data_IF_965889666853
#
_entry.id   IF_965889666853
#
_cell.length_a   1.000
_cell.length_b   1.000
_cell.length_c   1.000
_cell.angle_alpha   90.00
_cell.angle_beta   90.00
_cell.angle_gamma   90.00
#
_symmetry.space_group_name_H-M   'P 1'
#
loop_
_entity.id
_entity.type
_entity.pdbx_description
1 polymer ?
#
# COMPACT_ATOMS: atom_id res chain seq x y z
N UNK A 1 18.71 12.51 10.85
CA UNK A 1 17.71 12.06 11.21
C UNK A 1 18.05 10.34 11.33
N UNK A 2 17.02 9.56 12.35
CA UNK A 2 18.28 8.23 12.55
C UNK A 2 16.85 7.23 11.14
N UNK A 3 17.98 6.96 10.66
CA UNK A 3 17.67 5.90 9.84
C UNK A 3 17.06 4.26 10.12
N UNK A 4 16.02 3.39 9.30
CA UNK A 4 15.38 2.48 9.87
C UNK A 4 16.43 1.52 9.72
N UNK A 5 17.12 0.66 11.15
CA UNK A 5 17.74 -0.22 10.74
C UNK A 5 18.08 -0.92 9.51
N UNK A 6 18.71 -1.35 9.56
CA UNK A 6 19.39 -2.49 8.33
C UNK A 6 18.19 -4.23 8.38
N UNK A 7 18.99 -4.62 9.66
CA UNK A 7 17.89 -5.58 10.28
C UNK A 7 16.13 -5.53 10.16
N UNK A 8 15.57 -4.64 11.14
CA UNK A 8 14.41 -4.04 10.90
C UNK A 8 13.90 -4.05 9.31
N UNK A 9 14.59 -3.28 8.41
CA UNK A 9 14.26 -3.27 6.75
C UNK A 9 14.08 -4.58 6.21
N UNK A 10 14.96 -5.41 6.24
CA UNK A 10 15.10 -6.63 5.77
C UNK A 10 13.56 -7.75 6.57
N UNK A 11 13.44 -7.40 7.68
CA UNK A 11 12.65 -7.86 8.47
C UNK A 11 10.44 -8.00 7.87
N UNK A 12 10.83 -5.74 7.73
CA UNK A 12 9.39 -5.70 6.54
C UNK A 12 9.56 -6.18 5.62
N UNK A 13 10.54 -6.43 4.34
CA UNK A 13 10.35 -6.92 3.15
C UNK A 13 10.02 -8.13 2.97
N UNK A 14 10.13 -9.04 3.77
CA UNK A 14 10.11 -10.18 4.14
C UNK A 14 8.72 -10.68 4.60
N UNK A 15 8.06 -9.93 5.71
CA UNK A 15 7.00 -9.79 6.01
C UNK A 15 6.14 -9.46 4.80
N UNK A 16 5.92 -8.55 3.85
CA UNK A 16 5.60 -7.84 3.05
C UNK A 16 5.83 -8.87 1.83
N UNK A 17 6.36 -9.56 1.62
CA UNK A 17 6.45 -11.09 0.14
C UNK A 17 7.33 -10.31 -0.85
N UNK A 18 7.74 -8.89 -0.48
CA UNK A 18 8.69 -7.86 -1.47
C UNK A 18 7.29 -7.12 -2.48
N UNK A 19 6.18 -7.36 -2.08
CA UNK A 19 5.11 -6.24 -2.60
C UNK A 19 4.65 -5.14 -1.25
N UNK A 20 4.06 -4.62 -1.99
CA UNK A 20 3.41 -3.21 -1.44
C UNK A 20 2.24 -3.52 -0.99
N UNK A 21 2.62 -3.16 0.65
CA UNK A 21 1.43 -3.43 1.46
C UNK A 21 0.29 -3.15 1.58
N UNK A 22 -0.30 -1.68 0.50
CA UNK A 22 -1.23 -1.44 0.64
C UNK A 22 -1.39 -1.92 -0.80
N UNK A 23 -0.98 -1.97 -1.72
CA UNK A 23 -1.25 -2.62 -3.19
C UNK A 23 -1.10 -3.63 -3.83
N UNK A 24 -0.40 -4.80 -3.20
CA UNK A 24 -0.07 -5.96 -3.25
C UNK A 24 0.89 -5.82 -4.36
N UNK A 25 0.87 -4.93 -5.22
CA UNK A 25 2.04 -4.81 -6.25
C UNK A 25 3.58 -5.54 -6.02
N UNK A 26 3.61 -6.27 -6.50
CA UNK A 26 5.36 -6.77 -6.50
C UNK A 26 5.94 -5.66 -6.83
N UNK A 27 7.54 -5.86 -6.22
CA UNK A 27 8.90 -4.59 -6.71
C UNK A 27 9.08 -5.22 -7.87
N UNK A 28 9.12 -6.27 -8.69
CA UNK A 28 9.34 -5.92 -10.14
C UNK A 28 8.86 -5.52 -11.17
N UNK A 29 7.15 -5.22 -10.73
CA UNK A 29 6.84 -4.58 -11.57
C UNK A 29 7.18 -3.10 -11.44
N UNK A 30 7.78 -2.79 -10.80
CA UNK A 30 8.55 -1.48 -10.05
C UNK A 30 9.43 -1.15 -10.82
N UNK A 31 10.27 -0.34 -11.40
CA UNK A 31 11.57 0.28 -11.92
C UNK A 31 12.58 1.00 -10.62
N UNK A 32 11.68 1.92 -9.42
CA UNK A 32 12.16 2.32 -8.46
C UNK A 32 11.81 0.97 -7.26
N UNK A 33 13.18 0.90 -6.39
CA UNK A 33 12.92 0.64 -5.43
C UNK A 33 11.56 1.25 -4.08
N UNK A 34 11.19 0.04 -3.74
CA UNK A 34 10.21 0.04 -2.87
C UNK A 34 11.08 0.75 -1.44
N UNK A 35 10.15 1.40 -0.38
CA UNK A 35 10.36 2.15 0.69
C UNK A 35 9.71 1.63 1.98
N UNK A 36 10.72 1.55 3.16
CA UNK A 36 10.11 1.36 4.72
C UNK A 36 9.16 2.30 4.98
N UNK A 37 7.86 2.40 4.74
CA UNK A 37 7.69 3.64 5.16
C UNK A 37 6.74 3.43 6.51
N UNK A 38 6.55 4.81 7.40
CA UNK A 38 5.38 4.83 8.86
C UNK A 38 4.42 4.57 8.48
N UNK A 39 3.75 3.71 8.90
CA UNK A 39 2.15 3.56 9.17
C UNK A 39 1.31 4.95 9.54
N UNK A 40 2.03 5.41 10.66
CA UNK A 40 1.85 6.51 11.33
C UNK A 40 3.77 7.18 11.29
N UNK A 41 3.14 8.30 10.11
CA UNK A 41 4.57 8.91 10.36
C UNK A 41 4.85 9.49 11.48
N UNK A 42 6.31 9.61 12.15
CA UNK A 42 7.18 10.30 12.53
C UNK A 42 6.78 11.50 13.22
N UNK A 43 6.46 12.53 12.35
CA UNK A 43 5.82 14.02 12.70
C UNK A 43 4.69 13.90 13.34
N UNK A 44 4.05 12.83 13.65
CA UNK A 44 2.78 12.49 14.38
C UNK A 44 3.08 11.67 15.56
N UNK A 45 4.26 11.31 16.10
CA UNK A 45 4.90 10.56 16.87
C UNK A 45 5.17 8.90 16.72
N UNK A 46 4.83 8.56 15.44
CA UNK A 46 5.18 7.25 15.06
C UNK A 46 6.08 6.80 15.30
N UNK A 47 6.66 5.37 15.91
CA UNK A 47 7.73 4.78 16.13
C UNK A 47 8.44 4.31 15.30
N UNK A 48 9.52 3.75 15.09
CA UNK A 48 10.45 2.97 14.16
C UNK A 48 10.12 1.55 14.72
N UNK A 49 9.21 1.37 14.47
CA UNK A 49 9.26 -0.48 15.37
C UNK A 49 8.12 -1.10 13.70
N UNK A 50 8.59 -2.76 14.45
CA UNK A 50 8.08 -3.64 12.92
C UNK A 50 6.45 -3.16 12.59
N UNK A 51 5.44 -2.99 14.02
CA UNK A 51 4.12 -2.60 13.63
C UNK A 51 3.34 -1.41 13.63
N UNK A 52 4.57 -0.81 13.47
CA UNK A 52 4.40 0.68 12.96
C UNK A 52 5.48 0.89 11.11
N UNK A 53 5.84 -0.31 10.78
CA UNK A 53 6.54 -0.14 9.37
C UNK A 53 6.05 -0.58 8.20
N UNK A 54 5.61 -0.49 7.49
CA UNK A 54 4.98 -1.19 6.15
C UNK A 54 5.96 -0.80 4.99
N UNK A 55 6.11 -1.81 3.87
CA UNK A 55 6.64 -2.05 2.74
C UNK A 55 5.86 -1.22 2.06
N UNK A 56 6.52 0.03 1.51
CA UNK A 56 5.19 0.80 0.49
C UNK A 56 5.99 1.13 -0.99
N UNK A 57 5.51 0.97 -2.49
CA UNK A 57 5.82 1.27 -3.76
C UNK A 57 5.66 2.89 -3.64
N UNK A 58 6.77 3.57 -4.60
CA UNK A 58 6.82 5.18 -4.70
C UNK A 58 5.46 5.50 -4.54
N UNK A 59 4.80 5.14 -5.55
CA UNK A 59 3.61 5.88 -5.68
C UNK A 59 2.50 6.16 -4.49
N UNK A 60 2.10 4.87 -4.21
CA UNK A 60 1.56 4.84 -2.88
C UNK A 60 2.45 5.48 -1.34
N UNK A 61 3.53 5.41 -1.37
CA UNK A 61 4.23 6.30 -0.71
C UNK A 61 4.10 7.81 -0.61
N UNK A 62 4.46 8.62 -2.10
CA UNK A 62 4.38 9.71 -2.96
C UNK A 62 2.66 10.45 -2.25
N UNK A 63 1.88 9.66 -2.37
CA UNK A 63 0.65 9.85 -2.45
C UNK A 63 0.15 9.77 -0.69
N UNK A 64 0.52 8.67 0.03
CA UNK A 64 0.25 8.68 1.75
C UNK A 64 1.16 10.36 2.17
N UNK A 65 2.29 9.94 1.92
CA UNK A 65 2.85 11.15 2.78
C UNK A 65 2.84 11.03 4.30
N UNK A 66 1.78 11.95 5.11
CA UNK A 66 1.54 11.64 6.38
C UNK A 66 0.59 11.79 6.85
N UNK A 67 -0.25 11.57 5.57
CA UNK A 67 -1.99 10.90 6.04
C UNK A 67 -2.00 9.87 6.71
N UNK A 68 -2.47 9.92 8.15
CA UNK A 68 -3.56 8.58 8.65
C UNK A 68 -4.65 8.57 8.27
N UNK A 69 -5.48 9.53 7.79
CA UNK A 69 -6.60 9.72 7.57
C UNK A 69 -7.37 10.09 5.89
N UNK A 70 -7.99 9.48 5.36
CA UNK A 70 -8.79 10.73 4.11
C UNK A 70 -10.73 10.24 4.85
N UNK A 71 -11.11 10.93 3.49
CA UNK A 71 -12.88 10.97 2.99
C UNK A 71 -12.98 9.75 2.62
N UNK A 72 -13.71 9.03 2.96
CA UNK A 72 -14.35 8.31 1.44
C UNK A 72 -15.19 8.65 0.41
N UNK A 73 -14.86 8.67 -0.33
CA UNK A 73 -15.48 9.02 -1.50
C UNK A 73 -17.16 9.17 -1.78
N UNK A 74 -17.65 7.95 -0.62
CA UNK A 74 -18.71 7.95 -1.27
C UNK A 74 -19.78 8.38 -0.11
N UNK A 75 -18.85 8.40 1.31
CA UNK A 75 -19.78 8.87 2.39
C UNK A 75 -19.42 10.27 3.07
N UNK A 76 -18.03 10.86 1.85
CA UNK A 76 -17.86 12.03 2.58
C UNK A 76 -16.85 11.91 4.42
N UNK A 77 -17.16 10.95 4.48
CA UNK A 77 -17.03 11.07 6.09
C UNK A 77 -15.21 10.59 6.50
N UNK A 78 -14.80 11.58 7.77
CA UNK A 78 -13.18 11.04 7.62
C UNK A 78 -12.90 10.02 8.36
N UNK A 79 -12.14 8.88 7.62
CA UNK A 79 -12.24 7.68 8.10
C UNK A 79 -10.13 7.09 7.92
N UNK A 80 -9.39 6.54 9.24
CA UNK A 80 -8.32 6.36 9.16
C UNK A 80 -8.46 5.25 7.88
N UNK A 81 -7.00 6.00 7.31
CA UNK A 81 -6.14 4.94 6.27
C UNK A 81 -6.05 3.29 6.88
N UNK A 82 -5.79 1.99 5.51
CA UNK A 82 -5.91 0.80 6.07
C UNK A 82 -4.42 1.30 6.74
N UNK A 83 -4.75 -0.08 7.61
CA UNK A 83 -3.37 -0.81 8.58
C UNK A 83 -2.80 -1.94 7.93
N UNK A 84 -1.72 -2.04 7.14
CA UNK A 84 -1.27 -3.92 7.01
C UNK A 84 -0.80 -4.29 7.88
N UNK A 85 -0.29 -4.04 9.28
CA UNK A 85 -0.02 -4.72 10.66
C UNK A 85 -1.39 -5.11 11.23
N UNK A 86 -2.38 -4.45 10.52
CA UNK A 86 -3.38 -4.85 11.76
C UNK A 86 -5.09 -4.74 11.43
N UNK A 87 -4.93 -5.34 9.45
CA UNK A 87 -6.08 -5.18 8.87
C UNK A 87 -5.47 -6.31 7.85
N UNK A 88 -6.54 -6.95 7.23
CA UNK A 88 -6.37 -7.96 5.95
C UNK A 88 -6.72 -7.34 5.08
N UNK A 89 -5.93 -7.73 3.90
CA UNK A 89 -6.38 -6.87 2.73
C UNK A 89 -7.53 -7.02 2.22
N UNK A 90 -7.79 -8.29 2.37
CA UNK A 90 -9.64 -8.75 1.30
C UNK A 90 -10.65 -8.88 2.25
N UNK A 91 -10.28 -8.05 3.36
CA UNK A 91 -11.86 -7.26 4.24
C UNK A 91 -11.71 -5.71 3.51
N UNK A 92 -11.19 -5.47 3.13
CA UNK A 92 -10.80 -3.66 2.31
C UNK A 92 -11.16 -3.73 1.01
N UNK A 93 -10.20 -4.91 0.79
CA UNK A 93 -10.11 -4.59 -0.77
C UNK A 93 -10.29 -5.52 -1.58
N UNK A 94 -10.73 -5.70 -2.95
CA UNK A 94 -10.37 -7.01 -3.80
C UNK A 94 -10.08 -6.70 -5.33
N UNK A 95 -9.44 -7.17 -5.94
CA UNK A 95 -9.02 -7.30 -7.73
C UNK A 95 -10.27 -6.97 -8.24
N UNK A 96 -10.03 -5.89 -9.41
CA UNK A 96 -11.27 -6.38 -10.74
C UNK A 96 -10.58 -7.59 -11.34
N UNK A 97 -11.83 -7.78 -12.01
CA UNK A 97 -11.63 -8.88 -12.71
C UNK A 97 -10.37 -9.58 -13.86
N UNK A 98 -10.61 -8.24 -14.18
CA UNK A 98 -9.03 -8.28 -15.68
C UNK A 98 -7.88 -8.12 -14.10
N UNK A 99 -8.05 -7.92 -12.99
CA UNK A 99 -6.68 -8.13 -11.86
C UNK A 99 -5.80 -6.55 -12.09
N UNK A 100 -6.42 -5.72 -12.54
CA UNK A 100 -5.54 -4.49 -12.45
C UNK A 100 -5.79 -3.03 -11.56
N UNK A 101 -7.03 -3.28 -11.44
CA UNK A 101 -7.51 -2.53 -10.15
C UNK A 101 -7.86 -2.62 -9.01
N UNK A 102 -7.67 -2.00 -8.19
CA UNK A 102 -8.08 -2.15 -6.53
C UNK A 102 -9.19 -1.95 -6.39
N UNK A 103 -10.37 -2.19 -6.13
CA UNK A 103 -12.00 -1.56 -5.45
C UNK A 103 -11.63 -1.88 -3.71
N UNK A 104 -12.22 -0.75 -3.17
CA UNK A 104 -12.31 -0.57 -2.09
C UNK A 104 -13.76 -1.25 -1.68
N UNK A 105 -13.58 -2.38 -0.99
CA UNK A 105 -15.20 -2.73 -0.40
C UNK A 105 -15.19 -2.02 0.99
N UNK A 106 -14.68 -1.16 1.61
CA UNK A 106 -14.84 -0.56 3.27
C UNK A 106 -14.72 1.23 2.85
N UNK A 107 -15.30 1.72 3.88
CA UNK A 107 -14.96 3.15 3.98
C UNK A 107 -13.72 3.29 4.35
N UNK A 108 -12.81 2.50 4.66
CA UNK A 108 -11.37 2.35 4.92
C UNK A 108 -10.55 2.05 3.52
N UNK A 109 -11.14 1.04 2.99
CA UNK A 109 -10.66 0.72 1.85
C UNK A 109 -10.87 1.81 0.40
N UNK A 110 -12.10 2.02 -0.06
CA UNK A 110 -11.99 3.07 -0.80
C UNK A 110 -11.11 4.56 -0.50
N UNK A 111 -11.86 5.07 0.88
CA UNK A 111 -10.74 6.01 1.11
C UNK A 111 -9.04 6.15 1.18
N UNK A 112 -8.41 4.67 1.21
CA UNK A 112 -7.11 4.58 1.09
C UNK A 112 -7.04 4.46 -0.61
N UNK A 113 -7.54 3.23 -1.42
CA UNK A 113 -7.65 3.83 -2.46
C UNK A 113 -7.62 5.13 -3.32
N UNK A 114 -8.22 5.90 -2.81
CA UNK A 114 -8.63 7.14 -3.47
C UNK A 114 -7.32 8.10 -2.39
N UNK A 115 -6.82 8.02 -1.14
CA UNK A 115 -6.15 8.86 -1.32
C UNK A 115 -4.66 8.33 -1.32
N UNK A 116 -4.34 7.56 -1.91
CA UNK A 116 -2.58 6.76 -2.11
C UNK A 116 -2.74 6.05 -3.68
N UNK A 117 -4.51 7.00 -4.30
CA UNK A 117 -4.11 6.69 -5.43
C UNK A 117 -3.70 5.37 -6.37
N UNK A 118 -3.90 4.38 -5.72
CA UNK A 118 -3.85 3.15 -5.96
C UNK A 118 -3.90 2.35 -7.28
N UNK A 119 -4.63 2.98 -8.19
CA UNK A 119 -5.30 3.15 -9.43
C UNK A 119 -4.86 4.21 -10.42
N UNK A 120 -3.76 5.06 -10.57
CA UNK A 120 -3.11 5.58 -11.24
C UNK A 120 -2.56 4.75 -12.28
N UNK A 121 -3.03 5.64 -13.66
CA UNK A 121 -2.44 5.43 -14.51
C UNK A 121 -1.51 4.45 -14.99
N UNK A 122 -0.45 5.00 -14.31
CA UNK A 122 0.64 4.25 -14.90
C UNK A 122 0.92 2.45 -13.71
N UNK A 123 0.48 2.51 -12.86
CA UNK A 123 0.10 1.49 -11.96
C UNK A 123 -1.11 0.70 -12.80
N UNK A 124 -1.93 1.11 -13.40
CA UNK A 124 -3.20 0.32 -13.95
C UNK A 124 -2.30 -0.15 -15.23
N UNK A 125 -1.35 0.11 -16.03
CA UNK A 125 -0.26 -0.06 -17.31
C UNK A 125 0.81 -0.93 -16.19
N UNK A 126 1.23 -0.90 -15.74
CA UNK A 126 1.98 -2.13 -14.87
C UNK A 126 1.23 -2.90 -14.76
N UNK A 127 0.36 -3.22 -14.10
CA UNK A 127 -0.48 -4.45 -13.83
C UNK A 127 -0.99 -4.96 -14.73
N UNK A 128 -0.94 -4.28 -15.73
CA UNK A 128 -1.75 -4.94 -17.11
C UNK A 128 -0.34 -5.60 -17.63
N UNK A 129 1.02 -5.23 -17.60
CA UNK A 129 1.63 -6.07 -18.22
C UNK A 129 2.28 -7.08 -17.33
N UNK A 130 1.90 -6.83 -16.06
CA UNK A 130 1.91 -7.76 -15.22
C UNK A 130 0.84 -9.00 -15.21
N UNK A 131 -0.02 -8.53 -15.37
CA UNK A 131 -1.02 -9.80 -15.73
C UNK A 131 -1.07 -10.59 -17.09
N UNK A 132 -0.82 -10.10 -18.13
CA UNK A 132 -0.30 -10.69 -19.32
C UNK A 132 1.03 -11.45 -19.12
N UNK A 133 1.75 -10.88 -18.47
CA UNK A 133 2.60 -11.86 -18.20
C UNK A 133 2.40 -12.64 -16.82
N UNK A 134 1.41 -13.45 -16.10
CA UNK A 134 1.23 -14.39 -15.20
C UNK A 134 1.82 -13.94 -13.19
N UNK A 135 2.45 -12.31 -13.56
CA UNK A 135 2.91 -11.86 -12.43
C UNK A 135 2.11 -11.47 -11.34
N UNK A 136 0.52 -10.85 -11.76
CA UNK A 136 -0.20 -9.95 -11.08
C UNK A 136 -1.71 -10.63 -11.78
N UNK A 137 -2.51 -10.42 -10.64
CA UNK A 137 -2.05 -10.48 -9.37
C UNK A 137 -1.35 -11.49 -8.32
N UNK A 138 -1.11 -11.07 -7.81
CA UNK A 138 -0.59 -11.70 -6.42
C UNK A 138 -1.80 -13.04 -5.76
N UNK A 139 -1.52 -14.06 -6.07
CA UNK A 139 -2.82 -15.17 -5.22
C UNK A 139 -2.39 -15.19 -4.08
N UNK A 140 -3.47 -14.30 -3.36
CA UNK A 140 -3.39 -14.17 -1.45
C UNK A 140 -3.55 -15.53 -0.60
#
# INVERSE_FOLDING_TARGET
>A
MPRVPQALRKQVVRAANNRCEYSLTPQELTLASFHVDHIIPKSAGGATEFENLCLSCPFCNQFKRKKCHARDPETGSQVRLFNPRRERWHEHFQWSQDGTRILGLTPRGRATVAALRMNNSIALTARGFGVASGIHPAKV
#
